data_IF_952991953306
#
_entry.id   IF_952991953306
#
_cell.length_a   1.000
_cell.length_b   1.000
_cell.length_c   1.000
_cell.angle_alpha   90.00
_cell.angle_beta   90.00
_cell.angle_gamma   90.00
#
_symmetry.space_group_name_H-M   'P 1'
#
loop_
_entity.id
_entity.type
_entity.pdbx_description
1 polymer ?
#
# COMPACT_ATOMS: atom_id res chain seq x y z
N UNK A 1 -15.44 19.20 22.02
CA UNK A 1 -16.02 18.02 20.56
C UNK A 1 -14.30 18.33 19.71
N UNK A 2 -14.00 17.44 18.95
CA UNK A 2 -12.76 17.56 18.21
C UNK A 2 -13.35 18.08 16.77
N UNK A 3 -12.48 19.07 16.67
CA UNK A 3 -12.72 20.09 14.93
C UNK A 3 -12.41 19.09 13.96
N UNK A 4 -13.36 19.03 13.39
CA UNK A 4 -13.13 17.64 11.91
C UNK A 4 -12.05 18.40 11.09
N UNK A 5 -11.08 17.30 11.34
CA UNK A 5 -9.78 17.84 10.44
C UNK A 5 -9.75 17.63 8.63
N UNK A 6 -9.51 18.21 7.80
CA UNK A 6 -9.45 18.15 6.46
C UNK A 6 -8.62 17.14 5.93
N UNK A 7 -9.36 16.80 4.99
CA UNK A 7 -8.67 15.32 4.44
C UNK A 7 -7.52 15.72 3.30
N UNK A 8 -6.69 15.34 3.17
CA UNK A 8 -5.76 15.24 1.51
C UNK A 8 -5.59 14.18 1.23
N UNK A 9 -5.42 14.03 -0.07
CA UNK A 9 -4.71 12.94 -0.27
C UNK A 9 -3.69 12.82 -0.08
N UNK A 10 -3.18 11.72 0.07
CA UNK A 10 -1.67 11.17 -0.13
C UNK A 10 -1.25 11.03 -1.17
N UNK A 11 0.05 11.86 -2.02
CA UNK A 11 0.84 11.09 -3.30
C UNK A 11 1.08 9.61 -2.84
N UNK A 12 1.14 9.18 -4.34
CA UNK A 12 1.12 7.89 -3.75
C UNK A 12 1.81 7.07 -5.66
N UNK A 13 2.82 6.60 -5.21
CA UNK A 13 3.21 6.09 -6.19
C UNK A 13 3.55 4.60 -6.07
N UNK A 14 2.94 3.97 -7.01
CA UNK A 14 2.88 2.27 -7.55
C UNK A 14 3.35 1.47 -8.89
N UNK A 15 4.29 0.63 -8.38
CA UNK A 15 4.93 0.10 -9.32
C UNK A 15 4.82 -1.03 -9.12
N UNK A 16 5.31 -1.50 -10.32
CA UNK A 16 5.58 -3.36 -10.77
C UNK A 16 7.57 -3.45 -10.01
N UNK A 17 7.85 -4.08 -9.75
CA UNK A 17 9.45 -4.54 -9.58
C UNK A 17 9.45 -6.05 -10.07
N UNK A 18 9.56 -6.17 -11.19
CA UNK A 18 9.43 -7.68 -12.02
C UNK A 18 10.42 -8.50 -11.55
N UNK A 19 11.99 -7.92 -11.48
CA UNK A 19 13.00 -8.59 -11.26
C UNK A 19 12.80 -9.51 -9.61
N UNK A 20 12.21 -8.78 -8.85
CA UNK A 20 11.96 -9.06 -7.19
C UNK A 20 10.40 -9.13 -7.49
N UNK A 21 9.33 -9.82 -8.20
CA UNK A 21 8.10 -10.26 -7.91
C UNK A 21 7.51 -9.58 -7.02
N UNK A 22 7.48 -8.25 -7.11
CA UNK A 22 6.73 -7.31 -6.04
C UNK A 22 6.04 -5.92 -6.82
N UNK A 23 5.00 -5.90 -5.46
CA UNK A 23 4.98 -4.30 -5.65
C UNK A 23 5.47 -3.49 -4.80
N UNK A 24 5.76 -2.24 -5.44
CA UNK A 24 6.53 -1.24 -4.55
C UNK A 24 5.32 0.12 -4.47
N UNK A 25 5.10 0.71 -3.37
CA UNK A 25 4.33 1.67 -3.17
C UNK A 25 5.30 3.23 -2.35
N UNK A 26 5.45 4.15 -2.64
CA UNK A 26 6.13 4.91 -2.03
C UNK A 26 4.98 6.37 -1.98
N UNK A 27 4.69 6.47 -0.43
CA UNK A 27 3.77 7.37 -0.03
C UNK A 27 3.62 8.31 0.69
N UNK A 28 4.26 9.62 -0.03
CA UNK A 28 4.21 11.15 0.61
C UNK A 28 3.16 11.73 1.96
N UNK A 29 3.97 11.48 3.01
CA UNK A 29 3.04 11.82 4.40
C UNK A 29 3.83 12.68 5.17
N UNK A 30 4.20 13.79 4.68
CA UNK A 30 5.18 14.66 5.10
C UNK A 30 4.56 15.61 6.22
N UNK A 31 5.48 15.12 7.52
CA UNK A 31 5.20 16.22 9.14
C UNK A 31 4.62 14.93 9.58
N UNK A 32 3.95 14.08 9.22
CA UNK A 32 3.07 12.78 10.00
C UNK A 32 4.55 11.94 10.79
N UNK A 33 3.73 11.64 12.26
CA UNK A 33 4.95 10.49 12.77
C UNK A 33 4.62 9.60 12.51
N UNK A 34 5.32 8.34 12.55
CA UNK A 34 5.45 6.90 12.35
C UNK A 34 4.43 6.14 13.34
N UNK A 35 3.84 6.66 14.39
CA UNK A 35 2.51 6.15 14.89
C UNK A 35 1.77 6.54 14.73
N UNK A 36 1.25 7.80 14.15
CA UNK A 36 -0.31 7.98 13.24
C UNK A 36 -0.58 7.56 12.13
N UNK A 37 0.52 6.56 11.58
CA UNK A 37 0.26 6.31 10.41
C UNK A 37 -0.32 4.75 10.53
N UNK A 38 -1.78 4.72 10.16
CA UNK A 38 -2.27 3.95 9.62
C UNK A 38 -2.58 3.15 7.97
N UNK A 39 -1.62 1.82 7.72
CA UNK A 39 -1.33 1.71 6.46
C UNK A 39 -2.46 0.40 6.53
N UNK A 40 -3.70 -0.29 6.30
CA UNK A 40 -4.52 -1.64 5.77
C UNK A 40 -3.84 -2.31 4.61
N UNK A 41 -3.73 -3.28 4.52
CA UNK A 41 -3.81 -3.95 3.21
C UNK A 41 -4.74 -4.87 2.81
N UNK A 42 -5.40 -5.15 1.85
CA UNK A 42 -5.76 -6.58 1.37
C UNK A 42 -4.96 -7.05 -0.09
N UNK A 43 -5.38 -8.53 -0.22
CA UNK A 43 -4.23 -8.54 -1.38
C UNK A 43 -4.85 -8.15 -2.85
N UNK A 44 -5.74 -7.33 -2.79
CA UNK A 44 -6.08 -6.80 -3.94
C UNK A 44 -6.23 -4.96 -3.97
N UNK A 45 -6.05 -4.70 -2.66
CA UNK A 45 -6.28 -3.54 -2.52
C UNK A 45 -5.72 -2.62 -1.04
N UNK A 46 -5.45 -1.33 -0.79
CA UNK A 46 -4.87 -0.83 0.32
C UNK A 46 -5.59 0.31 0.88
N UNK A 47 -5.75 0.87 2.00
CA UNK A 47 -6.44 1.79 2.99
C UNK A 47 -5.54 2.64 3.55
N UNK A 48 -4.93 3.79 3.48
CA UNK A 48 -4.12 4.74 4.28
C UNK A 48 -4.91 5.78 5.25
N UNK A 49 -4.44 6.11 6.28
CA UNK A 49 -4.91 6.62 7.20
C UNK A 49 -3.84 7.41 8.37
N UNK A 50 -3.50 8.83 7.89
CA UNK A 50 -2.14 9.56 8.30
C UNK A 50 -2.51 10.83 8.66
N UNK A 51 -2.52 10.66 10.21
CA UNK A 51 -3.07 11.95 10.96
C UNK A 51 -1.79 12.71 11.35
N UNK A 52 -1.94 14.47 10.93
CA UNK A 52 -0.90 15.46 11.04
C UNK A 52 -1.34 16.18 12.46
N UNK A 53 -1.05 16.96 12.59
CA UNK A 53 -1.56 18.23 13.39
C UNK A 53 -3.02 19.13 13.09
N UNK A 54 -2.67 19.67 11.60
CA UNK A 54 -3.96 20.30 11.14
C UNK A 54 -4.41 19.47 10.13
N UNK A 55 -4.50 18.03 9.60
CA UNK A 55 -5.12 17.88 8.56
C UNK A 55 -4.95 15.86 8.45
N UNK A 56 -5.83 15.23 7.96
CA UNK A 56 -5.37 13.52 7.84
C UNK A 56 -4.74 13.66 5.94
N UNK A 57 -3.98 13.08 6.08
CA UNK A 57 -3.56 12.39 4.82
C UNK A 57 -4.31 11.73 4.47
N UNK A 58 -4.97 10.81 3.51
CA UNK A 58 -6.05 9.73 2.91
C UNK A 58 -5.31 8.93 1.43
N UNK A 59 -5.53 7.74 1.51
CA UNK A 59 -5.15 7.14 0.01
C UNK A 59 -5.92 5.75 0.11
N UNK A 60 -6.78 5.53 -0.69
CA UNK A 60 -7.20 3.81 -1.09
C UNK A 60 -6.96 3.47 -2.70
N UNK A 61 -6.82 2.63 -2.91
CA UNK A 61 -6.53 1.92 -4.36
C UNK A 61 -6.80 0.70 -4.19
N UNK A 62 -6.85 -0.11 -5.29
CA UNK A 62 -6.85 -1.24 -6.10
C UNK A 62 -5.84 -1.70 -6.47
N UNK A 63 -4.58 -2.94 -6.34
CA UNK A 63 -3.89 -3.02 -7.02
C UNK A 63 -4.13 -3.55 -8.25
N UNK A 64 -3.13 -3.46 -9.57
CA UNK A 64 -3.54 -4.18 -10.83
C UNK A 64 -3.35 -5.82 -10.69
N UNK A 65 -2.19 -6.20 -10.02
CA UNK A 65 -1.82 -7.75 -10.04
C UNK A 65 -2.96 -8.11 -8.70
N UNK A 66 -2.96 -9.17 -8.10
CA UNK A 66 -3.27 -9.48 -6.52
C UNK A 66 -1.82 -9.84 -5.96
N UNK A 67 -1.14 -9.88 -4.29
CA UNK A 67 -0.25 -9.32 -3.77
C UNK A 67 -0.53 -10.13 -2.71
N UNK A 68 0.53 -10.80 -1.50
CA UNK A 68 0.43 -11.36 -0.66
C UNK A 68 0.59 -10.60 0.28
N UNK A 69 -0.15 -10.04 0.88
CA UNK A 69 -0.50 -8.83 1.56
C UNK A 69 0.07 -8.94 3.52
N UNK A 70 0.20 -10.41 3.68
CA UNK A 70 0.96 -11.02 4.70
C UNK A 70 2.26 -10.65 4.66
N UNK A 71 3.04 -10.56 3.72
CA UNK A 71 4.52 -10.73 2.97
C UNK A 71 4.79 -8.95 3.20
N UNK A 72 3.99 -7.77 3.49
CA UNK A 72 4.62 -6.63 2.70
C UNK A 72 5.87 -6.35 4.08
N UNK A 73 6.17 -5.32 3.80
CA UNK A 73 7.56 -4.40 4.22
C UNK A 73 7.58 -3.18 4.58
N UNK A 74 7.17 -2.58 5.12
CA UNK A 74 7.02 -1.33 5.62
C UNK A 74 8.07 -0.72 6.21
N UNK A 75 8.89 0.43 5.45
CA UNK A 75 10.00 1.20 6.30
C UNK A 75 9.19 3.04 5.79
N UNK A 76 9.92 3.79 7.20
CA UNK A 76 8.92 5.40 7.13
C UNK A 76 10.10 6.00 7.61
N UNK A 77 10.83 7.10 6.51
CA UNK A 77 11.77 8.02 6.58
C UNK A 77 11.14 9.25 6.65
N UNK A 78 11.91 10.42 6.82
CA UNK A 78 11.29 11.95 6.51
C UNK A 78 10.43 11.88 5.95
N UNK A 79 8.89 11.74 6.41
CA UNK A 79 7.73 12.16 5.74
C UNK A 79 7.59 10.96 4.36
N UNK A 80 8.71 9.84 4.02
CA UNK A 80 8.27 8.88 3.09
C UNK A 80 7.96 7.83 3.82
N UNK A 81 6.78 7.22 3.40
CA UNK A 81 6.36 5.62 3.47
C UNK A 81 6.59 4.89 2.50
N UNK A 82 7.59 3.50 3.05
CA UNK A 82 7.73 2.88 1.78
C UNK A 82 7.37 1.18 1.61
N UNK A 83 6.42 0.90 1.10
CA UNK A 83 6.12 -0.82 1.39
C UNK A 83 6.42 -1.15 0.17
N UNK A 84 6.73 -2.55 0.20
CA UNK A 84 7.08 -4.00 -0.76
C UNK A 84 6.17 -5.02 -0.55
N UNK A 85 5.45 -5.18 -1.02
CA UNK A 85 4.58 -6.81 -1.39
C UNK A 85 4.89 -7.60 -1.91
N UNK A 86 5.18 -8.66 -1.86
CA UNK A 86 5.18 -9.83 -2.99
C UNK A 86 3.54 -9.85 -3.66
N UNK A 87 4.38 -10.07 -5.01
CA UNK A 87 2.77 -10.88 -6.07
C UNK A 87 2.39 -12.34 -5.53
N UNK A 88 1.41 -12.29 -5.79
CA UNK A 88 0.80 -13.60 -5.98
C UNK A 88 1.10 -14.57 -6.98
N UNK A 89 1.53 -15.88 -7.21
CA UNK A 89 1.56 -16.72 -8.39
C UNK A 89 -0.07 -16.54 -9.01
N UNK A 90 0.09 -15.85 -10.06
CA UNK A 90 -1.73 -15.94 -10.90
C UNK A 90 -2.10 -17.78 -11.28
N UNK A 91 -1.28 -18.26 -11.42
CA UNK A 91 -1.39 -19.70 -12.03
C UNK A 91 -1.40 -20.76 -10.43
N UNK A 92 -1.26 -19.95 -9.57
CA UNK A 92 -1.06 -20.75 -8.29
C UNK A 92 -2.67 -21.56 -8.06
N UNK A 93 -2.51 -22.64 -8.20
CA UNK A 93 -3.92 -23.62 -7.90
C UNK A 93 -3.99 -24.06 -9.47
N UNK A 94 -3.43 -23.73 -10.63
CA UNK A 94 -3.88 -23.85 -11.97
C UNK A 94 -3.93 -25.70 -12.30
N UNK A 95 -4.49 -26.30 -13.07
CA UNK A 95 -4.28 -27.78 -13.71
C UNK A 95 -4.04 -27.83 -15.37
N UNK A 96 -3.31 -29.02 -15.38
CA UNK A 96 -2.90 -28.76 -16.64
C UNK A 96 -3.93 -29.20 -17.39
N UNK A 97 -4.94 -28.53 -18.61
CA UNK A 97 -5.73 -28.79 -19.53
C UNK A 97 -4.89 -30.10 -20.83
N UNK A 98 -5.47 -31.02 -20.54
CA UNK A 98 -5.15 -32.66 -22.04
C UNK A 98 -5.70 -31.74 -23.52
N UNK A 99 -5.22 -31.42 -24.11
CA UNK A 99 -5.31 -31.73 -25.61
C UNK A 99 -5.43 -32.16 -26.69
N UNK A 100 -6.56 -32.76 -27.50
CA UNK A 100 -6.78 -33.80 -27.89
C UNK A 100 -7.27 -33.60 -29.54
#
# INVERSE_FOLDING_TARGET
MAKEKLKMAADVCSYVDEEKNQINLEICVPGVKKENINLKMLDDSFSLFATRADFDYVAASAFCCPVKSKSAKASYKDGMLKVSVKLKDPMAGAHTVAIH
#
